data_IF_314882226583
#
_entry.id   IF_314882226583
#
_cell.length_a   1.000
_cell.length_b   1.000
_cell.length_c   1.000
_cell.angle_alpha   90.00
_cell.angle_beta   90.00
_cell.angle_gamma   90.00
#
_symmetry.space_group_name_H-M   'P 1'
#
loop_
_entity.id
_entity.type
_entity.pdbx_description
1 polymer ?
#
# COMPACT_ATOMS: atom_id res chain seq x y z
N UNK A 1 19.35 15.08 -0.05
CA UNK A 1 18.11 15.48 0.72
C UNK A 1 17.48 14.04 0.64
N UNK A 2 17.21 13.24 1.99
CA UNK A 2 16.45 12.15 2.16
C UNK A 2 14.91 13.56 1.85
N UNK A 3 14.05 12.79 1.32
CA UNK A 3 12.61 13.01 1.68
C UNK A 3 12.16 12.55 2.43
N UNK A 4 11.37 12.97 3.98
CA UNK A 4 10.93 12.80 4.92
C UNK A 4 9.65 12.21 4.68
N UNK A 5 9.23 11.51 4.46
CA UNK A 5 8.02 10.32 4.34
C UNK A 5 7.46 10.60 5.75
N UNK A 6 6.18 11.12 5.39
CA UNK A 6 4.97 10.96 6.59
C UNK A 6 4.14 9.88 6.83
N UNK A 7 4.36 9.11 7.43
CA UNK A 7 3.55 8.06 7.76
C UNK A 7 2.08 8.72 7.50
N UNK A 8 1.38 9.39 8.51
CA UNK A 8 0.36 9.65 9.07
C UNK A 8 -0.13 10.24 7.49
N UNK A 9 0.12 10.81 7.18
CA UNK A 9 -0.37 11.30 5.38
C UNK A 9 -0.87 10.20 4.97
N UNK A 10 0.17 9.14 4.71
CA UNK A 10 -0.65 7.88 4.31
C UNK A 10 -1.76 7.36 4.69
N UNK A 11 -1.61 7.20 5.78
CA UNK A 11 -2.97 6.43 7.08
C UNK A 11 -4.44 7.38 6.80
N UNK A 12 -4.53 8.90 6.40
CA UNK A 12 -5.27 9.92 6.26
C UNK A 12 -5.62 9.68 4.96
N UNK A 13 -5.34 9.84 4.35
CA UNK A 13 -5.02 9.79 2.55
C UNK A 13 -5.71 9.29 1.52
N UNK A 14 -5.12 7.34 2.15
CA UNK A 14 -5.43 6.22 1.32
C UNK A 14 -6.65 6.04 0.76
N UNK A 15 -6.71 5.74 -0.52
CA UNK A 15 -7.82 5.41 -1.27
C UNK A 15 -7.80 4.63 -2.50
N UNK A 16 -9.46 4.29 -2.94
CA UNK A 16 -8.83 3.01 -3.72
C UNK A 16 -10.34 3.13 -5.02
N UNK A 17 -10.13 2.54 -6.00
CA UNK A 17 -11.19 2.45 -6.61
C UNK A 17 -11.57 0.72 -6.59
N UNK A 18 -12.84 0.51 -7.64
CA UNK A 18 -13.21 -0.56 -7.68
C UNK A 18 -12.32 -1.64 -8.34
N UNK A 19 -11.51 -1.27 -9.28
CA UNK A 19 -10.81 -2.27 -10.19
C UNK A 19 -9.28 -2.16 -9.07
N UNK A 20 -8.99 -1.28 -8.01
CA UNK A 20 -7.63 -1.66 -7.20
C UNK A 20 -8.42 -3.00 -6.79
N UNK A 21 -9.37 -2.98 -6.11
CA UNK A 21 -9.79 -4.20 -4.80
C UNK A 21 -9.80 -5.44 -5.67
N UNK A 22 -10.12 -5.86 -6.97
CA UNK A 22 -10.48 -7.09 -8.12
C UNK A 22 -8.76 -7.31 -8.28
N UNK A 23 -7.97 -5.80 -8.11
CA UNK A 23 -6.22 -6.70 -8.65
C UNK A 23 -5.43 -6.98 -7.69
N UNK A 24 -6.34 -6.57 -6.25
CA UNK A 24 -5.72 -6.96 -4.77
C UNK A 24 -5.85 -8.55 -4.77
N UNK A 25 -6.88 -8.65 -4.64
CA UNK A 25 -7.38 -10.32 -4.39
C UNK A 25 -6.92 -11.35 -6.05
N UNK A 26 -6.94 -10.44 -6.95
CA UNK A 26 -6.30 -11.24 -8.35
C UNK A 26 -4.52 -11.33 -7.50
N UNK A 27 -3.62 -10.67 -7.53
CA UNK A 27 -2.50 -10.60 -7.24
C UNK A 27 -2.06 -11.27 -6.06
N UNK A 28 -3.01 -11.38 -4.57
CA UNK A 28 -2.68 -12.18 -3.77
C UNK A 28 -3.60 -13.86 -3.45
N UNK A 29 -4.28 -14.00 -4.84
CA UNK A 29 -4.79 -15.04 -4.73
C UNK A 29 -5.94 -15.26 -3.93
N UNK A 30 -6.81 -14.33 -3.61
CA UNK A 30 -7.74 -14.37 -2.44
C UNK A 30 -9.57 -13.63 -3.09
N UNK A 31 -10.07 -13.97 -2.14
CA UNK A 31 -11.63 -13.41 -2.79
C UNK A 31 -11.66 -12.61 -1.00
N UNK A 32 -11.35 -11.27 -1.26
CA UNK A 32 -11.36 -10.61 0.30
C UNK A 32 -12.43 -9.60 -0.11
N UNK A 33 -13.71 -9.47 0.90
CA UNK A 33 -14.15 -8.52 0.48
C UNK A 33 -13.80 -7.05 0.79
N UNK A 34 -13.84 -5.67 0.40
CA UNK A 34 -13.40 -4.51 0.63
C UNK A 34 -12.67 -4.05 1.47
N UNK A 35 -13.81 -4.17 2.86
CA UNK A 35 -13.31 -3.56 4.41
C UNK A 35 -11.98 -4.58 4.68
N UNK A 36 -12.09 -5.44 4.43
CA UNK A 36 -11.02 -6.37 4.88
C UNK A 36 -9.54 -5.98 3.93
N UNK A 37 -9.56 -5.96 2.84
CA UNK A 37 -8.30 -5.37 1.99
C UNK A 37 -8.06 -3.96 2.53
N UNK A 38 -9.20 -2.99 3.14
CA UNK A 38 -8.85 -1.81 3.35
C UNK A 38 -7.92 -2.29 4.99
N UNK A 39 -8.70 -2.53 5.79
CA UNK A 39 -8.00 -3.34 7.03
C UNK A 39 -6.55 -3.68 7.17
N UNK A 40 -6.36 -4.53 5.66
CA UNK A 40 -5.36 -5.03 5.70
C UNK A 40 -3.76 -4.22 5.00
N UNK A 41 -4.22 -3.05 4.26
CA UNK A 41 -3.64 -1.86 3.75
C UNK A 41 -2.98 -1.48 4.54
N UNK A 42 -4.22 -0.57 5.59
CA UNK A 42 -3.91 0.32 6.66
C UNK A 42 -3.19 -0.64 7.47
N UNK A 43 -3.29 -1.67 8.18
CA UNK A 43 -2.84 -2.43 9.04
C UNK A 43 -0.76 -2.90 8.41
N UNK A 44 -0.90 -3.10 7.02
CA UNK A 44 0.76 -2.81 6.84
C UNK A 44 1.39 -1.61 6.86
N UNK A 45 0.89 -0.85 6.06
CA UNK A 45 1.43 0.54 6.42
C UNK A 45 1.94 0.87 7.61
N UNK A 46 0.43 0.50 8.56
CA UNK A 46 0.87 1.19 10.13
C UNK A 46 2.19 0.42 10.60
N UNK A 47 2.17 -0.89 10.55
CA UNK A 47 3.05 -1.76 10.99
C UNK A 47 4.90 -1.33 10.26
N UNK A 48 4.67 -1.28 9.14
CA UNK A 48 5.93 -0.77 8.52
C UNK A 48 6.65 0.25 8.75
N UNK A 49 7.86 -0.18 8.93
CA UNK A 49 8.59 1.10 9.87
C UNK A 49 9.04 1.96 8.09
N UNK A 50 8.97 3.06 8.50
CA UNK A 50 9.52 4.21 7.57
C UNK A 50 10.28 4.01 6.29
N UNK A 51 11.83 3.46 7.03
CA UNK A 51 12.97 3.10 5.87
C UNK A 51 12.23 2.04 5.52
N UNK A 52 11.61 0.87 5.20
CA UNK A 52 11.07 0.47 4.11
C UNK A 52 10.02 0.94 2.51
N UNK A 53 9.97 2.51 3.26
CA UNK A 53 8.75 3.08 1.97
C UNK A 53 10.07 4.05 1.38
N UNK A 54 9.78 3.39 0.08
CA UNK A 54 10.58 4.02 -1.15
C UNK A 54 9.94 4.36 -2.18
N UNK A 55 10.22 6.29 -2.28
CA UNK A 55 9.26 6.66 -3.77
C UNK A 55 10.19 7.01 -4.77
N UNK A 56 9.92 6.23 -6.06
CA UNK A 56 10.36 6.05 -6.95
C UNK A 56 9.25 6.70 -7.90
N UNK A 57 9.67 8.10 -8.74
CA UNK A 57 8.89 8.41 -9.54
C UNK A 57 7.44 8.89 -8.88
N UNK A 58 6.34 8.49 -9.55
CA UNK A 58 5.05 8.58 -9.30
C UNK A 58 4.76 7.54 -8.28
N UNK A 59 5.29 6.59 -7.88
CA UNK A 59 4.83 5.86 -6.97
C UNK A 59 5.52 5.73 -5.60
N UNK A 60 5.16 5.62 -4.68
CA UNK A 60 5.18 4.93 -3.09
C UNK A 60 5.69 3.23 -3.46
N UNK A 61 6.41 3.32 -2.39
CA UNK A 61 6.51 1.31 -2.44
C UNK A 61 7.38 0.96 -1.01
N UNK A 62 6.09 0.53 -0.38
CA UNK A 62 6.08 0.03 1.10
C UNK A 62 6.11 -1.84 0.96
N UNK A 63 7.50 -1.93 1.36
CA UNK A 63 7.61 -3.32 1.45
C UNK A 63 7.79 -4.07 3.07
N UNK A 64 6.48 -4.49 3.51
CA UNK A 64 6.71 -5.58 4.52
C UNK A 64 6.88 -6.90 4.13
N UNK A 65 8.32 -7.45 4.64
CA UNK A 65 8.98 -8.19 4.56
C UNK A 65 8.78 -9.40 5.74
N UNK A 66 7.96 -9.32 6.79
CA UNK A 66 7.10 -9.97 8.07
C UNK A 66 6.22 -11.09 7.30
N UNK A 67 5.28 -9.48 6.50
CA UNK A 67 4.09 -10.43 5.75
C UNK A 67 4.11 -10.88 4.48
N UNK A 68 5.55 -10.52 3.66
CA UNK A 68 5.85 -11.12 2.52
C UNK A 68 4.79 -10.33 1.75
N UNK A 69 4.29 -8.98 1.61
CA UNK A 69 4.05 -7.95 0.82
C UNK A 69 4.69 -6.51 0.38
N UNK A 70 4.42 -6.35 -1.23
CA UNK A 70 4.88 -4.76 -1.21
C UNK A 70 3.59 -4.01 -1.80
N UNK A 71 3.30 -3.77 -1.41
CA UNK A 71 1.70 -2.16 -1.67
C UNK A 71 2.57 -0.76 -2.15
N UNK A 72 2.24 -0.57 -3.45
CA UNK A 72 2.24 0.49 -4.38
C UNK A 72 1.01 1.51 -4.54
N UNK A 73 1.60 2.60 -4.04
CA UNK A 73 0.89 3.83 -3.91
C UNK A 73 0.97 4.78 -4.55
N UNK A 74 0.09 5.30 -5.74
CA UNK A 74 0.21 7.03 -6.03
C UNK A 74 0.86 8.02 -5.42
N UNK A 75 2.11 8.76 -5.80
CA UNK A 75 2.43 10.09 -4.55
C UNK A 75 1.46 10.93 -4.69
N UNK A 76 0.78 10.84 -6.08
CA UNK A 76 -0.07 12.29 -5.75
C UNK A 76 -1.51 12.35 -5.22
N UNK A 77 -1.79 11.07 -5.06
CA UNK A 77 -3.28 10.81 -5.22
C UNK A 77 -3.40 10.02 -3.81
N UNK A 78 -2.66 9.11 -3.29
CA UNK A 78 -2.22 8.07 -2.06
C UNK A 78 -3.75 7.28 -2.85
N UNK A 79 -3.42 7.07 -3.69
CA UNK A 79 -4.22 6.21 -4.39
C UNK A 79 -3.50 4.46 -4.39
N UNK A 80 -4.02 3.63 -3.45
CA UNK A 80 -3.42 2.17 -4.12
C UNK A 80 -3.47 1.78 -5.80
N UNK A 81 -2.60 1.05 -5.76
CA UNK A 81 -2.41 0.70 -7.38
C UNK A 81 -2.65 -0.52 -7.42
N UNK A 82 -1.94 -1.36 -6.30
CA UNK A 82 -0.96 -2.81 -6.72
C UNK A 82 -0.83 -3.35 -4.88
N UNK A 83 -0.70 -4.48 -5.16
CA UNK A 83 -0.68 -5.41 -3.31
C UNK A 83 0.56 -6.38 -4.47
N UNK A 84 1.88 -6.43 -4.44
CA UNK A 84 2.60 -8.20 -4.91
C UNK A 84 3.08 -8.61 -3.54
N UNK A 85 2.82 -9.74 -3.96
CA UNK A 85 4.08 -10.82 -2.33
C UNK A 85 5.33 -10.62 -3.35
N UNK A 86 6.28 -10.39 -2.31
CA UNK A 86 7.80 -10.31 -2.10
C UNK A 86 8.64 -11.56 -2.22
#
# INVERSE_FOLDING_TARGET
MSEHIDKQAFLSNICYTELVYDRINKKLNTILPKHEIEALIVGIIDQTEVKHFQKTGKNFYISNTQQNIRITINSNTFRVITVDRI
#
